data_IF_557914733250
#
_entry.id   IF_557914733250
#
_cell.length_a   1.000
_cell.length_b   1.000
_cell.length_c   1.000
_cell.angle_alpha   90.00
_cell.angle_beta   90.00
_cell.angle_gamma   90.00
#
_symmetry.space_group_name_H-M   'P 1'
#
loop_
_entity.id
_entity.type
_entity.pdbx_description
1 polymer ?
#
# COMPACT_ATOMS: atom_id res chain seq x y z
N UNK A 1 15.00 13.34 -29.74
CA UNK A 1 16.02 13.96 -28.51
C UNK A 1 15.68 12.92 -27.30
N UNK A 2 15.66 11.59 -26.55
CA UNK A 2 15.35 10.82 -25.56
C UNK A 2 15.26 12.27 -24.45
N UNK A 3 13.99 12.31 -23.32
CA UNK A 3 13.93 13.22 -22.36
C UNK A 3 14.73 12.49 -21.30
N UNK A 4 15.82 13.02 -21.12
CA UNK A 4 16.50 13.25 -19.53
C UNK A 4 16.22 13.06 -18.23
N UNK A 5 15.89 12.16 -17.75
CA UNK A 5 15.10 12.36 -16.64
C UNK A 5 15.91 12.82 -15.23
N UNK A 6 15.30 13.75 -14.92
CA UNK A 6 16.07 14.47 -13.63
C UNK A 6 16.41 13.96 -12.31
N UNK A 7 17.07 14.02 -11.80
CA UNK A 7 17.23 13.89 -10.31
C UNK A 7 15.99 14.59 -9.61
N UNK A 8 15.44 15.66 -9.97
CA UNK A 8 13.80 16.17 -9.31
C UNK A 8 12.83 15.65 -10.12
N UNK A 9 13.35 15.16 -11.21
CA UNK A 9 11.92 13.56 -11.05
C UNK A 9 11.67 12.19 -10.83
N UNK A 10 12.75 12.09 -10.34
CA UNK A 10 12.93 11.29 -9.75
C UNK A 10 12.17 11.29 -8.55
N UNK A 11 12.64 11.96 -7.52
CA UNK A 11 12.40 12.43 -6.13
C UNK A 11 10.71 12.52 -6.62
N UNK A 12 10.13 13.59 -7.76
CA UNK A 12 8.44 13.50 -7.19
C UNK A 12 8.32 12.21 -7.51
N UNK A 13 8.72 11.43 -8.63
CA UNK A 13 7.97 9.98 -8.68
C UNK A 13 8.29 8.95 -7.27
N UNK A 14 8.99 9.30 -6.58
CA UNK A 14 9.73 8.47 -5.23
C UNK A 14 8.39 8.85 -4.59
N UNK A 15 7.74 10.28 -4.11
CA UNK A 15 6.49 10.81 -3.27
C UNK A 15 5.53 10.46 -3.79
N UNK A 16 5.37 10.03 -5.08
CA UNK A 16 3.78 10.01 -5.81
C UNK A 16 4.01 7.97 -5.51
N UNK A 17 4.88 7.39 -5.24
CA UNK A 17 5.19 6.08 -5.04
C UNK A 17 4.95 6.02 -3.60
N UNK A 18 5.56 6.58 -2.67
CA UNK A 18 5.44 6.63 -1.05
C UNK A 18 3.59 7.30 -0.59
N UNK A 19 2.70 8.00 -1.41
CA UNK A 19 1.25 8.55 -1.32
C UNK A 19 0.43 7.13 -1.84
N UNK A 20 0.92 6.67 -2.74
CA UNK A 20 0.21 5.82 -3.36
C UNK A 20 0.02 4.40 -2.15
N UNK A 21 1.28 3.91 -1.67
CA UNK A 21 1.35 2.82 -0.85
C UNK A 21 0.62 3.43 0.24
N UNK A 22 0.61 4.79 0.78
CA UNK A 22 0.05 4.84 2.19
C UNK A 22 -0.98 4.78 2.16
N UNK A 23 -2.20 5.39 1.11
CA UNK A 23 -3.13 5.34 0.67
C UNK A 23 -3.74 3.42 0.55
N UNK A 24 -3.01 2.70 0.01
CA UNK A 24 -3.12 1.07 -0.06
C UNK A 24 -2.80 0.97 0.88
N UNK A 25 -2.43 1.21 1.80
CA UNK A 25 -2.29 0.71 3.26
C UNK A 25 -3.29 0.61 3.90
N UNK A 26 -3.72 2.22 4.17
CA UNK A 26 -4.60 2.38 4.82
C UNK A 26 -6.18 1.74 4.70
N UNK A 27 -6.25 1.72 3.18
CA UNK A 27 -8.00 1.08 2.45
C UNK A 27 -7.64 -0.38 2.92
N UNK A 28 -6.80 -0.97 2.91
CA UNK A 28 -6.42 -2.22 3.06
C UNK A 28 -6.37 -2.55 4.56
N UNK A 29 -6.26 -1.82 5.62
CA UNK A 29 -6.29 -2.23 6.62
C UNK A 29 -7.52 -1.65 7.11
N UNK A 30 -8.37 -1.21 6.54
CA UNK A 30 -9.45 -0.47 7.09
C UNK A 30 -10.62 -1.50 6.52
N UNK A 31 -10.43 -2.39 4.84
CA UNK A 31 -11.03 -3.08 5.00
C UNK A 31 -11.10 -4.81 4.92
N UNK A 32 -9.32 -4.88 5.27
CA UNK A 32 -9.12 -6.70 5.48
C UNK A 32 -8.96 -6.99 7.18
N UNK A 33 -8.52 -5.97 8.19
CA UNK A 33 -8.32 -6.14 9.50
C UNK A 33 -9.52 -5.85 10.43
N UNK A 34 -10.17 -7.10 10.93
CA UNK A 34 -11.37 -7.20 11.68
C UNK A 34 -11.19 -7.52 12.85
N UNK A 35 -10.37 -8.24 13.08
CA UNK A 35 -10.40 -9.06 14.53
C UNK A 35 -9.08 -7.98 14.93
N UNK A 36 -9.19 -7.82 16.63
CA UNK A 36 -9.01 -6.88 17.48
C UNK A 36 -8.03 -7.61 18.71
N UNK A 37 -8.60 -8.89 18.34
CA UNK A 37 -8.54 -10.02 19.53
C UNK A 37 -6.82 -10.39 19.92
N UNK A 38 -5.97 -10.45 18.94
CA UNK A 38 -4.76 -10.68 19.13
C UNK A 38 -3.70 -9.32 18.47
N UNK A 39 -2.70 -9.42 18.64
CA UNK A 39 -1.63 -8.60 18.15
C UNK A 39 -1.06 -8.88 16.77
N UNK A 40 -1.41 -10.08 16.14
CA UNK A 40 -0.82 -10.96 14.78
C UNK A 40 -2.30 -10.77 14.03
N UNK A 41 -1.52 -10.46 12.81
CA UNK A 41 -2.62 -11.11 11.61
C UNK A 41 -3.17 -11.89 11.46
N UNK A 42 -4.12 -12.21 11.47
CA UNK A 42 -4.79 -13.67 11.05
C UNK A 42 -4.73 -14.07 9.52
N UNK A 43 -4.40 -15.61 9.79
CA UNK A 43 -4.39 -16.07 8.15
C UNK A 43 -5.39 -15.64 6.90
N UNK A 44 -6.68 -15.27 7.66
CA UNK A 44 -7.56 -14.93 7.08
C UNK A 44 -7.51 -13.76 6.32
N UNK A 45 -7.36 -12.49 7.24
CA UNK A 45 -6.82 -11.15 6.94
C UNK A 45 -5.23 -11.05 6.00
N UNK A 46 -4.59 -11.60 6.22
CA UNK A 46 -3.43 -11.43 5.92
C UNK A 46 -3.92 -12.15 3.71
N UNK A 47 -4.91 -13.12 3.99
CA UNK A 47 -5.27 -13.22 2.46
C UNK A 47 -5.74 -12.26 1.47
N UNK A 48 -6.85 -11.37 2.37
CA UNK A 48 -7.09 -10.05 1.61
C UNK A 48 -6.10 -9.67 1.27
N UNK A 49 -5.07 -8.98 2.32
CA UNK A 49 -4.30 -8.11 2.55
C UNK A 49 -3.17 -8.63 1.31
N UNK A 50 -2.62 -9.76 0.91
CA UNK A 50 -1.91 -10.58 -0.18
C UNK A 50 -2.27 -9.80 -1.34
N UNK A 51 -3.82 -10.06 -1.91
CA UNK A 51 -4.50 -10.23 -2.89
C UNK A 51 -4.93 -8.78 -3.25
N UNK A 52 -4.99 -7.69 -2.60
CA UNK A 52 -5.76 -6.31 -2.41
C UNK A 52 -7.12 -6.64 -2.53
N UNK A 53 -7.73 -7.48 -2.02
CA UNK A 53 -9.45 -7.84 -2.72
C UNK A 53 -10.06 -7.22 -1.09
N UNK A 54 -10.95 -6.48 -1.02
CA UNK A 54 -11.97 -6.48 0.18
C UNK A 54 -12.65 -8.12 0.02
N UNK A 55 -12.77 -7.54 1.64
CA UNK A 55 -14.03 -9.15 1.90
C UNK A 55 -15.27 -8.60 1.61
#
# INVERSE_FOLDING_TARGET
>A
MAAQVTESDHIKQFKEFLGTYNKLTENCFMDCVKDFTTREVKPEEEYHIQQNEPR
#
